data_IF_910520061373
#
_entry.id   IF_910520061373
#
_cell.length_a   1.000
_cell.length_b   1.000
_cell.length_c   1.000
_cell.angle_alpha   90.00
_cell.angle_beta   90.00
_cell.angle_gamma   90.00
#
_symmetry.space_group_name_H-M   'P 1'
#
loop_
_entity.id
_entity.type
_entity.pdbx_description
1 polymer ?
#
# COMPACT_ATOMS: atom_id res chain seq x y z
N UNK A 1 -4.36 16.10 17.48
CA UNK A 1 -6.08 15.24 17.40
C UNK A 1 -5.74 14.83 15.67
N UNK A 2 -5.52 14.32 15.05
CA UNK A 2 -5.73 14.11 13.73
C UNK A 2 -7.10 14.60 13.28
N UNK A 3 -7.24 15.44 12.10
CA UNK A 3 -8.71 15.39 11.90
C UNK A 3 -9.00 14.38 11.19
N UNK A 4 -10.02 13.91 11.49
CA UNK A 4 -10.80 12.76 11.06
C UNK A 4 -11.17 13.26 9.02
N UNK A 5 -10.52 12.37 8.63
CA UNK A 5 -10.70 12.60 6.91
C UNK A 5 -12.24 12.65 6.63
N UNK A 6 -12.40 13.66 5.40
CA UNK A 6 -13.94 13.51 5.06
C UNK A 6 -14.24 13.38 3.83
N UNK A 7 -15.60 13.05 3.47
CA UNK A 7 -16.18 13.13 1.83
C UNK A 7 -15.63 14.30 0.95
N UNK A 8 -15.30 15.45 1.43
CA UNK A 8 -15.15 16.84 0.94
C UNK A 8 -13.11 16.43 0.44
N UNK A 9 -12.64 16.05 1.67
CA UNK A 9 -11.20 16.05 1.29
C UNK A 9 -10.68 14.87 0.32
N UNK A 10 -12.12 13.15 0.12
CA UNK A 10 -11.31 12.90 -1.09
C UNK A 10 -12.07 13.50 -2.06
N UNK A 11 -13.00 14.05 -2.04
CA UNK A 11 -13.35 15.25 -3.31
C UNK A 11 -12.68 16.00 -4.11
N UNK A 12 -11.77 16.50 -3.10
CA UNK A 12 -11.12 17.48 -3.48
C UNK A 12 -9.66 17.25 -4.25
N UNK A 13 -9.25 15.87 -3.84
CA UNK A 13 -8.46 14.76 -4.92
C UNK A 13 -9.14 14.25 -5.49
N UNK A 14 -10.06 13.89 -5.87
CA UNK A 14 -10.96 13.12 -7.05
C UNK A 14 -11.03 14.74 -8.54
N UNK A 15 -11.33 15.82 -7.85
CA UNK A 15 -11.02 17.19 -9.03
C UNK A 15 -9.84 17.17 -9.53
N UNK A 16 -9.11 16.45 -9.85
CA UNK A 16 -7.43 16.73 -10.16
C UNK A 16 -7.55 15.33 -11.70
N UNK A 17 -8.55 14.47 -11.37
CA UNK A 17 -9.25 13.66 -12.41
C UNK A 17 -10.09 13.00 -12.70
N UNK A 18 -11.07 13.74 -12.70
CA UNK A 18 -12.37 13.34 -12.30
C UNK A 18 -13.76 14.59 -12.76
N UNK A 19 -14.42 14.42 -13.75
CA UNK A 19 -15.61 15.01 -13.70
C UNK A 19 -16.51 15.51 -12.34
N UNK A 20 -17.32 16.10 -12.60
CA UNK A 20 -18.18 16.28 -11.49
C UNK A 20 -19.03 15.55 -11.19
N UNK A 21 -19.62 15.02 -12.58
CA UNK A 21 -20.81 13.72 -12.54
C UNK A 21 -20.08 12.66 -11.73
N UNK A 22 -18.81 12.19 -12.13
CA UNK A 22 -18.35 11.21 -11.93
C UNK A 22 -18.00 11.30 -10.20
N UNK A 23 -17.48 12.79 -10.03
CA UNK A 23 -17.30 12.81 -7.86
C UNK A 23 -18.33 12.80 -7.27
N UNK A 24 -19.89 13.02 -7.92
CA UNK A 24 -21.28 13.17 -7.53
C UNK A 24 -21.63 11.39 -7.59
N UNK A 25 -21.46 10.79 -8.38
CA UNK A 25 -21.55 9.17 -8.35
C UNK A 25 -20.61 8.61 -6.98
N UNK A 26 -19.26 8.78 -6.81
CA UNK A 26 -18.89 8.30 -5.53
C UNK A 26 -19.58 9.03 -4.31
N UNK A 27 -19.33 10.53 -4.58
CA UNK A 27 -20.52 10.62 -2.94
C UNK A 27 -21.63 9.97 -2.71
N UNK A 28 -22.65 9.77 -3.59
CA UNK A 28 -23.56 8.89 -3.63
C UNK A 28 -23.43 7.29 -3.27
N UNK A 29 -22.01 7.18 -3.46
CA UNK A 29 -22.20 5.42 -2.83
C UNK A 29 -21.56 5.52 -1.74
N UNK A 30 -20.74 6.92 -1.43
CA UNK A 30 -20.27 7.01 -0.02
C UNK A 30 -21.73 7.48 1.51
N UNK A 31 -22.60 7.99 0.95
CA UNK A 31 -24.20 8.31 2.01
C UNK A 31 -24.31 6.96 1.98
N UNK A 32 -25.05 5.99 0.82
CA UNK A 32 -25.05 5.15 0.90
C UNK A 32 -24.43 4.08 1.80
N UNK A 33 -23.12 3.97 1.90
CA UNK A 33 -22.34 3.08 2.59
C UNK A 33 -22.48 3.54 4.17
N UNK A 34 -22.54 4.70 4.36
CA UNK A 34 -22.61 5.46 5.73
C UNK A 34 -23.91 5.19 6.11
N UNK A 35 -24.83 5.17 5.41
CA UNK A 35 -26.30 4.88 6.18
C UNK A 35 -26.36 3.12 6.25
N UNK A 36 -26.10 2.37 5.00
CA UNK A 36 -25.80 0.88 5.85
C UNK A 36 -25.26 0.30 6.65
N UNK A 37 -23.93 1.29 7.03
CA UNK A 37 -23.32 0.82 8.46
C UNK A 37 -23.36 2.06 9.60
N UNK A 38 -24.97 2.74 9.57
CA UNK A 38 -25.47 3.21 10.67
C UNK A 38 -24.98 2.69 12.20
N UNK A 39 -24.72 2.92 12.88
CA UNK A 39 -24.72 2.55 14.60
C UNK A 39 -23.50 1.97 14.11
N UNK A 40 -22.98 0.96 13.48
CA UNK A 40 -21.67 0.27 13.33
C UNK A 40 -20.35 0.70 13.39
N UNK A 41 -19.85 0.43 14.46
CA UNK A 41 -18.31 0.86 14.97
C UNK A 41 -17.17 -0.23 14.86
N UNK A 42 -15.80 0.16 14.70
CA UNK A 42 -14.45 -0.45 14.18
C UNK A 42 -14.29 -0.70 15.24
N UNK A 43 -13.09 -1.83 15.53
CA UNK A 43 -12.37 -2.46 17.14
C UNK A 43 -11.67 -1.24 17.73
N UNK A 44 -11.14 0.05 16.68
CA UNK A 44 -10.54 1.08 16.95
C UNK A 44 -11.68 1.87 17.70
N UNK A 45 -12.79 1.76 17.80
CA UNK A 45 -13.60 2.69 18.15
C UNK A 45 -14.53 4.23 17.36
N UNK A 46 -13.55 4.30 16.47
CA UNK A 46 -14.42 5.17 15.39
C UNK A 46 -14.98 4.35 14.44
N UNK A 47 -16.01 5.50 13.91
CA UNK A 47 -17.47 5.11 13.17
C UNK A 47 -16.90 4.31 11.60
N UNK A 48 -17.79 3.36 11.28
CA UNK A 48 -17.25 2.32 10.39
C UNK A 48 -16.56 2.47 8.82
N UNK A 49 -17.70 3.79 8.36
CA UNK A 49 -17.19 4.77 7.28
C UNK A 49 -16.01 5.18 6.97
N UNK A 50 -15.22 5.38 8.42
CA UNK A 50 -14.25 5.81 8.53
C UNK A 50 -13.16 4.78 7.55
N UNK A 51 -13.65 3.64 7.34
CA UNK A 51 -12.51 2.69 6.78
C UNK A 51 -12.80 2.61 5.12
N UNK A 52 -14.25 2.19 4.45
CA UNK A 52 -14.43 2.49 3.40
C UNK A 52 -13.84 3.90 2.34
N UNK A 53 -14.07 4.93 3.06
CA UNK A 53 -13.10 6.20 3.05
C UNK A 53 -12.09 6.25 2.93
N UNK A 54 -11.49 5.70 3.53
CA UNK A 54 -9.72 5.42 3.20
C UNK A 54 -9.40 4.18 2.36
N UNK A 55 -10.16 2.98 2.18
CA UNK A 55 -9.34 2.83 1.28
C UNK A 55 -9.57 3.03 -0.19
N UNK A 56 -11.06 4.27 -0.17
CA UNK A 56 -10.93 4.81 -1.36
C UNK A 56 -10.24 6.15 -1.89
N UNK A 57 -9.75 6.59 -0.20
CA UNK A 57 -8.67 7.35 -0.99
C UNK A 57 -7.18 6.72 -1.30
N UNK A 58 -6.40 5.51 -0.85
CA UNK A 58 -6.07 4.90 -1.08
C UNK A 58 -6.02 4.81 -2.47
N UNK A 59 -7.05 4.12 -3.32
CA UNK A 59 -7.48 4.04 -4.61
C UNK A 59 -7.47 5.18 -5.49
N UNK A 60 -7.28 6.72 -4.44
CA UNK A 60 -7.69 8.03 -5.16
C UNK A 60 -6.48 8.13 -5.48
N UNK A 61 -5.31 8.13 -4.40
CA UNK A 61 -4.12 7.78 -4.98
C UNK A 61 -3.10 7.65 -5.97
N UNK A 62 -3.61 6.18 -6.47
CA UNK A 62 -3.30 5.59 -7.75
C UNK A 62 -4.11 6.11 -9.08
N UNK A 63 -5.40 6.76 -8.89
CA UNK A 63 -5.94 7.85 -9.80
C UNK A 63 -6.87 6.61 -10.66
N UNK A 64 -7.53 5.63 -10.00
CA UNK A 64 -8.24 4.84 -10.43
C UNK A 64 -9.77 5.31 -10.75
N UNK A 65 -10.50 4.66 -11.48
CA UNK A 65 -11.81 5.20 -12.06
C UNK A 65 -12.66 5.00 -11.14
N UNK A 66 -13.60 6.06 -11.31
CA UNK A 66 -14.74 6.26 -10.42
C UNK A 66 -15.89 5.12 -9.68
N UNK A 67 -15.94 4.18 -10.75
CA UNK A 67 -16.99 2.43 -10.42
C UNK A 67 -15.85 2.05 -9.55
N UNK A 68 -14.31 1.79 -9.62
CA UNK A 68 -13.41 1.23 -8.50
C UNK A 68 -13.45 2.18 -6.67
N UNK A 69 -13.57 3.13 -7.58
CA UNK A 69 -13.66 4.09 -6.11
C UNK A 69 -15.34 4.17 -5.58
N UNK A 70 -16.70 3.49 -6.29
CA UNK A 70 -17.71 3.09 -5.54
C UNK A 70 -17.45 1.90 -5.30
N UNK A 71 -16.74 1.12 -5.74
CA UNK A 71 -16.80 -0.54 -5.45
C UNK A 71 -15.85 -0.16 -3.49
N UNK A 72 -15.11 0.27 -3.74
CA UNK A 72 -14.40 0.78 -2.24
C UNK A 72 -15.29 1.22 -0.86
N UNK A 73 -15.66 2.10 -1.68
CA UNK A 73 -16.95 2.70 -0.18
C UNK A 73 -18.16 1.35 -0.26
N UNK A 74 -18.48 0.24 -1.15
CA UNK A 74 -19.58 -0.79 -0.85
C UNK A 74 -18.53 -1.96 -0.54
N UNK A 75 -17.43 -1.67 -0.50
CA UNK A 75 -17.30 -3.45 -0.70
C UNK A 75 -17.50 -4.27 0.47
N UNK A 76 -17.86 -3.40 1.50
CA UNK A 76 -18.37 -4.05 2.97
C UNK A 76 -19.71 -3.88 3.28
N UNK A 77 -20.60 -3.41 2.05
CA UNK A 77 -21.89 -3.57 2.10
C UNK A 77 -22.53 -4.52 2.23
N UNK A 78 -22.50 -5.73 1.31
CA UNK A 78 -22.73 -7.11 0.94
C UNK A 78 -22.46 -8.01 2.23
N UNK A 79 -21.29 -7.89 2.79
CA UNK A 79 -20.87 -8.73 3.43
C UNK A 79 -21.31 -8.34 5.10
N UNK A 80 -21.44 -7.03 5.46
CA UNK A 80 -21.60 -6.98 6.51
C UNK A 80 -23.46 -5.90 7.01
N UNK A 81 -23.86 -5.78 6.25
CA UNK A 81 -25.06 -5.48 6.30
C UNK A 81 -26.05 -6.23 5.46
N UNK A 82 -25.95 -7.59 4.99
CA UNK A 82 -27.06 -8.28 4.56
C UNK A 82 -27.73 -7.41 3.15
N UNK A 83 -27.40 -6.54 2.74
CA UNK A 83 -27.92 -5.93 1.56
C UNK A 83 -27.46 -6.69 0.58
N UNK A 84 -28.42 -7.40 -0.72
CA UNK A 84 -28.53 -8.25 -1.51
C UNK A 84 -27.40 -7.36 -2.99
N UNK A 85 -26.84 -8.23 -3.81
CA UNK A 85 -26.23 -7.70 -4.83
C UNK A 85 -26.89 -6.49 -5.94
N UNK A 86 -28.20 -7.19 -5.47
CA UNK A 86 -28.99 -7.24 -6.71
C UNK A 86 -29.70 -5.44 -6.51
N UNK A 87 -29.92 -5.23 -5.26
CA UNK A 87 -29.88 -3.76 -4.87
C UNK A 87 -29.35 -2.49 -5.10
N UNK A 88 -27.56 -3.47 -5.05
CA UNK A 88 -26.33 -1.95 -5.37
C UNK A 88 -26.48 -2.24 -6.94
N UNK A 89 -26.72 -3.29 -7.74
CA UNK A 89 -26.98 -3.35 -9.45
C UNK A 89 -28.09 -1.83 -9.64
N UNK A 90 -29.62 -2.27 -8.93
CA UNK A 90 -30.60 -1.40 -8.99
C UNK A 90 -30.27 0.47 -8.84
N UNK A 91 -28.98 0.61 -7.79
CA UNK A 91 -28.79 1.58 -7.33
C UNK A 91 -27.58 2.40 -8.24
N UNK A 92 -26.49 1.70 -8.50
CA UNK A 92 -25.03 2.27 -8.92
C UNK A 92 -24.83 1.23 -10.15
N UNK A 93 -25.65 0.69 -10.74
CA UNK A 93 -25.51 -0.57 -11.84
C UNK A 93 -24.60 -1.61 -11.35
N UNK A 94 -24.73 -2.75 -13.16
CA UNK A 94 -24.55 -3.55 -12.83
C UNK A 94 -22.68 -3.88 -12.70
N UNK A 95 -22.25 -3.05 -13.66
CA UNK A 95 -20.66 -3.14 -13.42
C UNK A 95 -20.09 -2.98 -11.80
N UNK A 96 -21.13 -1.85 -11.19
CA UNK A 96 -20.29 -1.79 -9.73
C UNK A 96 -20.97 -2.70 -8.75
N UNK A 97 -22.06 -3.51 -9.04
CA UNK A 97 -22.38 -4.55 -8.29
C UNK A 97 -21.40 -5.76 -8.00
N UNK A 98 -21.04 -5.93 -9.90
CA UNK A 98 -20.26 -6.99 -10.01
C UNK A 98 -18.93 -6.62 -8.96
N UNK A 99 -18.16 -5.42 -8.82
CA UNK A 99 -17.03 -5.25 -8.84
C UNK A 99 -17.04 -5.67 -6.93
N UNK A 100 -17.89 -5.07 -6.23
CA UNK A 100 -18.39 -4.88 -4.89
C UNK A 100 -18.16 -7.07 -4.63
N UNK A 101 -19.31 -7.40 -5.44
CA UNK A 101 -19.29 -8.71 -5.53
C UNK A 101 -18.56 -9.62 -5.58
N UNK A 102 -17.55 -9.20 -6.31
CA UNK A 102 -16.39 -9.97 -7.22
C UNK A 102 -15.07 -9.84 -5.64
N UNK A 103 -15.22 -8.20 -5.21
CA UNK A 103 -14.31 -8.17 -3.88
C UNK A 103 -14.78 -8.96 -2.85
N UNK A 104 -16.33 -9.04 -2.44
CA UNK A 104 -16.94 -9.92 -1.39
C UNK A 104 -15.77 -11.30 -1.20
N UNK A 105 -16.53 -12.19 -2.75
CA UNK A 105 -16.43 -13.75 -2.59
C UNK A 105 -14.65 -13.93 -2.50
N UNK A 106 -13.92 -12.91 -2.42
CA UNK A 106 -12.76 -13.26 -2.41
C UNK A 106 -12.43 -13.21 -0.72
N UNK A 107 -13.06 -12.77 0.25
CA UNK A 107 -13.04 -12.59 1.71
C UNK A 107 -13.43 -14.00 2.59
N UNK A 108 -14.35 -14.84 1.50
CA UNK A 108 -15.51 -15.69 2.25
C UNK A 108 -14.67 -17.05 2.44
N UNK A 109 -13.50 -17.39 2.03
CA UNK A 109 -12.92 -18.69 1.60
C UNK A 109 -12.20 -19.31 3.02
N UNK A 110 -12.41 -20.26 4.12
CA UNK A 110 -12.40 -20.75 4.98
C UNK A 110 -11.58 -21.75 4.28
N UNK A 111 -10.45 -22.40 4.59
CA UNK A 111 -9.14 -22.98 4.28
C UNK A 111 -9.07 -24.16 5.53
N UNK A 112 -8.75 -25.41 5.32
CA UNK A 112 -8.06 -26.72 6.05
C UNK A 112 -6.39 -26.56 6.41
N UNK A 113 -5.84 -25.78 5.73
CA UNK A 113 -4.43 -26.17 5.86
C UNK A 113 -4.13 -24.65 5.22
N UNK A 114 -2.90 -24.13 5.71
CA UNK A 114 -1.97 -23.33 5.84
C UNK A 114 -1.59 -23.33 3.60
N UNK A 115 -0.86 -24.42 3.35
CA UNK A 115 -0.01 -24.46 1.96
C UNK A 115 -1.44 -24.71 0.97
N UNK A 116 -2.28 -25.02 0.88
CA UNK A 116 -3.86 -25.51 0.05
C UNK A 116 -3.90 -23.75 0.43
N UNK A 117 -4.41 -23.50 1.18
CA UNK A 117 -4.87 -21.86 1.00
C UNK A 117 -4.50 -20.52 0.84
N UNK A 118 -2.81 -21.27 0.81
CA UNK A 118 -1.94 -20.36 -0.16
C UNK A 118 -2.45 -20.32 -1.80
N UNK A 119 -2.40 -21.81 -2.19
CA UNK A 119 -1.80 -22.07 -3.56
C UNK A 119 -3.36 -21.53 -4.24
N UNK A 120 -4.69 -21.68 -3.60
CA UNK A 120 -6.17 -21.80 -4.05
C UNK A 120 -6.37 -19.92 -3.95
N UNK A 121 -6.12 -19.56 -2.68
CA UNK A 121 -6.24 -18.10 -2.63
C UNK A 121 -5.18 -17.08 -3.83
N UNK A 122 -3.90 -17.59 -4.22
CA UNK A 122 -3.25 -16.97 -5.69
C UNK A 122 -4.42 -17.60 -6.90
N UNK A 123 -4.40 -18.62 -7.12
CA UNK A 123 -5.41 -19.40 -7.78
C UNK A 123 -6.98 -18.12 -8.48
N UNK A 124 -7.45 -18.07 -7.33
CA UNK A 124 -8.55 -17.35 -7.03
C UNK A 124 -8.32 -15.45 -7.21
N UNK A 125 -7.15 -15.31 -6.92
CA UNK A 125 -6.93 -13.80 -7.05
C UNK A 125 -6.18 -13.82 -8.77
N UNK A 126 -5.86 -14.75 -8.89
CA UNK A 126 -5.15 -14.55 -10.79
C UNK A 126 -6.87 -15.03 -11.60
N UNK A 127 -7.71 -15.57 -11.23
CA UNK A 127 -8.46 -15.50 -11.85
C UNK A 127 -9.80 -14.09 -11.74
N UNK A 128 -9.64 -13.79 -10.72
CA UNK A 128 -10.62 -12.59 -10.34
C UNK A 128 -9.65 -11.54 -11.02
N UNK A 129 -8.14 -11.66 -11.07
CA UNK A 129 -7.30 -10.29 -11.75
C UNK A 129 -7.91 -10.95 -13.81
N UNK A 130 -7.93 -11.81 -13.80
CA UNK A 130 -8.54 -12.37 -15.28
C UNK A 130 -9.56 -11.75 -15.79
N UNK A 131 -10.80 -11.80 -15.02
CA UNK A 131 -11.72 -11.10 -15.19
C UNK A 131 -11.84 -9.52 -15.06
N UNK A 132 -12.07 -9.23 -14.12
CA UNK A 132 -11.60 -7.08 -13.33
C UNK A 132 -10.01 -7.30 -12.31
N UNK A 133 -9.13 -6.56 -13.19
CA UNK A 133 -8.01 -6.17 -12.11
C UNK A 133 -8.50 -5.12 -11.17
N UNK A 134 -9.39 -4.45 -11.45
CA UNK A 134 -10.19 -3.36 -10.45
C UNK A 134 -10.67 -4.21 -9.08
N UNK A 135 -10.96 -5.49 -8.77
CA UNK A 135 -11.31 -6.28 -7.48
C UNK A 135 -10.04 -6.23 -6.95
N UNK A 136 -8.90 -6.73 -7.65
CA UNK A 136 -7.55 -7.19 -6.86
C UNK A 136 -6.94 -5.77 -6.05
N UNK A 137 -7.13 -4.64 -7.14
CA UNK A 137 -7.11 -3.15 -6.47
C UNK A 137 -7.82 -2.67 -5.40
N UNK A 138 -8.91 -3.00 -5.57
CA UNK A 138 -9.64 -2.60 -3.82
C UNK A 138 -9.10 -3.90 -2.99
N UNK A 139 -9.21 -4.85 -2.62
CA UNK A 139 -8.99 -5.40 -2.23
C UNK A 139 -7.24 -6.10 -1.60
N UNK A 140 -6.06 -4.83 -2.02
CA UNK A 140 -4.64 -4.46 -1.76
C UNK A 140 -5.27 -3.42 -1.27
N UNK A 141 -6.16 -2.43 -1.59
CA UNK A 141 -6.03 -1.54 -0.66
C UNK A 141 -6.83 -1.40 0.36
N UNK A 142 -7.75 -2.25 0.39
CA UNK A 142 -8.58 -2.85 1.71
C UNK A 142 -7.84 -3.49 2.62
N UNK A 143 -6.61 -4.54 2.34
CA UNK A 143 -5.97 -4.54 2.79
C UNK A 143 -5.25 -4.17 3.83
N UNK A 144 -3.87 -2.79 3.11
CA UNK A 144 -3.62 -1.95 3.33
C UNK A 144 -3.88 -1.19 4.38
N UNK A 145 -5.61 -0.85 4.71
CA UNK A 145 -5.80 -0.20 5.54
C UNK A 145 -5.83 -1.29 6.92
N UNK A 146 -6.39 -2.24 6.48
CA UNK A 146 -6.48 -3.24 7.76
C UNK A 146 -5.53 -3.32 8.74
N UNK A 147 -4.46 -3.80 7.36
CA UNK A 147 -2.81 -3.86 8.28
C UNK A 147 -2.51 -2.09 9.33
N UNK A 148 -2.67 -1.02 8.32
CA UNK A 148 -2.65 0.40 9.03
C UNK A 148 -2.88 0.43 10.41
N UNK A 149 -4.53 0.07 10.86
CA UNK A 149 -5.35 -0.31 11.54
C UNK A 149 -5.44 -1.40 12.46
N UNK A 150 -4.12 -2.16 12.35
CA UNK A 150 -4.39 -3.50 12.94
C UNK A 150 -3.93 -3.27 14.62
N UNK A 151 -3.47 -2.49 15.45
CA UNK A 151 -3.21 -2.87 16.54
C UNK A 151 -4.15 -3.44 18.04
N UNK A 152 -5.43 -2.64 17.41
CA UNK A 152 -6.26 -3.06 18.32
C UNK A 152 -7.22 -4.59 18.52
N UNK A 153 -6.46 -5.53 17.46
CA UNK A 153 -7.31 -7.03 17.05
C UNK A 153 -6.25 -7.28 18.05
N UNK A 154 -6.87 -8.87 18.50
CA UNK A 154 -6.27 -9.73 19.43
C UNK A 154 -4.62 -10.62 18.48
N UNK A 155 -4.24 -10.80 18.97
CA UNK A 155 -2.46 -11.66 18.97
C UNK A 155 -3.11 -12.63 17.41
N UNK A 156 -3.56 -13.22 18.17
CA UNK A 156 -3.98 -14.47 16.79
C UNK A 156 -4.20 -14.13 15.61
N UNK A 157 -5.48 -13.32 15.69
CA UNK A 157 -6.24 -12.45 14.39
C UNK A 157 -5.02 -11.88 13.87
N UNK A 158 -3.60 -10.36 14.47
CA UNK A 158 -2.88 -9.95 14.10
C UNK A 158 -1.83 -10.68 12.95
N UNK A 159 -1.13 -11.75 13.97
CA UNK A 159 -0.43 -12.48 13.23
C UNK A 159 -1.17 -13.41 12.20
N UNK A 160 -2.23 -14.12 11.83
CA UNK A 160 -3.11 -14.45 10.82
C UNK A 160 -2.81 -13.34 9.71
N UNK A 161 -3.23 -12.14 10.17
CA UNK A 161 -3.72 -11.17 8.96
C UNK A 161 -1.93 -10.82 8.18
N UNK A 162 -0.82 -10.83 8.90
CA UNK A 162 -0.16 -10.27 9.01
C UNK A 162 0.61 -11.31 8.22
N UNK A 163 0.73 -12.76 8.22
CA UNK A 163 0.73 -13.77 7.55
C UNK A 163 0.57 -13.65 5.93
N UNK A 164 -0.39 -13.61 6.17
CA UNK A 164 -1.44 -13.79 4.69
C UNK A 164 -1.19 -12.53 3.78
N UNK A 165 -0.87 -11.11 4.73
CA UNK A 165 -0.14 -10.32 3.75
C UNK A 165 1.31 -10.27 3.10
N UNK A 166 2.03 -11.02 4.15
CA UNK A 166 3.27 -11.60 3.44
C UNK A 166 3.33 -12.40 2.51
N UNK A 167 2.73 -13.62 3.08
CA UNK A 167 2.38 -14.86 2.12
C UNK A 167 1.52 -14.46 0.39
N UNK A 168 0.41 -13.24 0.44
CA UNK A 168 -0.27 -13.20 -0.72
C UNK A 168 -0.33 -12.23 -0.89
N UNK A 169 -0.59 -10.87 -0.26
CA UNK A 169 -0.78 -9.74 -0.90
C UNK A 169 0.35 -9.13 -1.42
N UNK A 170 1.59 -8.93 -0.76
CA UNK A 170 2.86 -8.44 -0.86
C UNK A 170 3.05 -8.44 -1.95
N UNK A 171 3.70 -10.04 -2.01
CA UNK A 171 3.70 -10.42 -3.47
C UNK A 171 3.15 -10.04 -4.74
N UNK A 172 1.28 -10.60 -4.91
CA UNK A 172 0.34 -9.54 -5.57
C UNK A 172 0.81 -7.60 -6.00
N UNK A 173 0.99 -7.53 -4.94
CA UNK A 173 0.90 -6.32 -4.84
C UNK A 173 2.23 -5.51 -5.93
N UNK A 174 3.64 -6.69 -5.90
CA UNK A 174 5.00 -6.79 -6.20
C UNK A 174 4.51 -6.54 -7.35
N UNK A 175 3.87 -8.10 -8.09
CA UNK A 175 3.60 -7.88 -9.66
C UNK A 175 2.89 -7.23 -10.56
N UNK A 176 1.93 -6.28 -9.68
CA UNK A 176 1.41 -5.41 -10.34
C UNK A 176 1.88 -4.16 -10.35
N UNK A 177 3.21 -4.09 -10.38
CA UNK A 177 3.57 -3.13 -10.19
C UNK A 177 3.98 -2.02 -9.16
N UNK A 178 2.90 -2.46 -8.14
CA UNK A 178 2.60 -1.64 -6.90
C UNK A 178 3.29 -1.70 -5.62
N UNK A 179 4.88 -1.00 -5.81
CA UNK A 179 5.89 -0.98 -4.87
C UNK A 179 5.68 -0.42 -4.06
N UNK A 180 5.16 1.21 -3.80
CA UNK A 180 4.89 1.28 -2.92
C UNK A 180 3.53 0.69 -1.80
N UNK A 181 2.29 0.31 -2.13
CA UNK A 181 1.81 -0.37 -1.45
C UNK A 181 2.10 -1.71 -1.10
N UNK A 182 2.76 -2.67 -1.90
CA UNK A 182 3.64 -3.22 -1.30
C UNK A 182 4.42 -4.16 -0.33
N UNK A 183 5.31 -2.63 -0.51
CA UNK A 183 6.47 -2.14 0.64
C UNK A 183 5.91 -1.99 1.90
N UNK A 184 4.64 -1.13 1.74
CA UNK A 184 4.04 -0.53 2.85
C UNK A 184 3.67 -2.26 3.51
N UNK A 185 2.95 -2.46 3.01
CA UNK A 185 2.53 -4.07 3.37
C UNK A 185 3.25 -5.37 4.22
N UNK A 186 4.56 -5.24 3.40
CA UNK A 186 5.83 -5.75 4.22
C UNK A 186 5.66 -5.12 5.49
N UNK A 187 6.22 -4.11 5.47
CA UNK A 187 6.95 -3.31 6.88
C UNK A 187 5.52 -3.53 7.87
N UNK A 188 4.40 -3.60 7.48
CA UNK A 188 3.34 -3.44 8.51
C UNK A 188 3.20 -5.17 8.81
N UNK A 189 3.19 -6.04 7.74
CA UNK A 189 3.25 -7.20 8.26
C UNK A 189 4.74 -7.98 8.97
N UNK A 190 5.97 -7.28 8.78
CA UNK A 190 6.96 -7.26 9.46
C UNK A 190 6.53 -6.97 10.91
N UNK A 191 6.37 -5.73 11.32
CA UNK A 191 5.90 -5.28 12.23
C UNK A 191 4.91 -5.81 13.29
N UNK A 192 3.72 -6.22 12.62
CA UNK A 192 2.45 -7.41 13.02
C UNK A 192 2.92 -8.48 13.75
N UNK A 193 4.28 -9.62 12.72
CA UNK A 193 4.39 -10.85 13.16
C UNK A 193 6.01 -10.94 14.31
N UNK A 194 6.97 -9.82 14.00
CA UNK A 194 7.87 -9.72 15.13
C UNK A 194 7.95 -8.26 15.52
N UNK A 195 6.82 -7.99 16.75
CA UNK A 195 7.06 -6.28 16.90
C UNK A 195 8.31 -6.09 17.81
N UNK A 196 8.66 -6.55 18.61
CA UNK A 196 10.22 -6.78 19.33
C UNK A 196 11.51 -6.20 18.41
N UNK A 197 11.74 -7.07 16.84
CA UNK A 197 12.62 -7.36 15.87
C UNK A 197 12.23 -5.75 15.22
N UNK A 198 11.18 -5.66 14.82
CA UNK A 198 10.90 -4.39 14.40
C UNK A 198 11.07 -2.88 14.57
N UNK A 199 10.86 -3.18 16.11
CA UNK A 199 11.24 -1.82 17.21
C UNK A 199 12.78 -1.24 17.26
N UNK A 200 13.28 -2.83 17.23
CA UNK A 200 15.14 -2.37 17.60
C UNK A 200 15.34 -2.39 16.73
N UNK A 201 15.26 -2.90 14.84
CA UNK A 201 15.28 -2.60 13.71
C UNK A 201 15.40 -1.10 13.63
N UNK A 202 14.33 -0.53 14.18
CA UNK A 202 13.74 0.74 13.70
C UNK A 202 14.37 1.94 14.46
N UNK A 203 14.94 1.94 15.83
CA UNK A 203 15.96 2.23 16.51
C UNK A 203 16.85 2.38 16.43
N UNK A 204 17.96 1.31 15.45
CA UNK A 204 19.60 0.97 14.79
C UNK A 204 19.39 2.15 13.97
N UNK A 205 17.91 1.76 13.13
CA UNK A 205 18.25 2.57 11.75
C UNK A 205 18.31 4.44 12.43
N UNK A 206 17.10 4.65 13.00
CA UNK A 206 16.90 6.25 13.24
C UNK A 206 18.65 6.23 14.11
N UNK A 207 19.13 5.66 14.87
CA UNK A 207 20.43 6.24 15.40
C UNK A 207 21.54 6.13 14.46
N UNK A 208 21.47 5.72 13.28
CA UNK A 208 22.35 5.52 12.33
C UNK A 208 21.94 6.32 11.25
N UNK A 209 20.67 7.13 11.32
CA UNK A 209 20.34 8.11 10.70
C UNK A 209 20.94 9.85 11.25
N UNK A 210 21.13 9.51 12.09
CA UNK A 210 21.39 10.54 13.87
C UNK A 210 22.90 10.77 13.21
N UNK A 211 24.01 9.87 13.26
CA UNK A 211 25.09 9.92 13.13
C UNK A 211 25.73 10.20 11.60
N UNK A 212 24.88 9.38 11.22
CA UNK A 212 25.22 9.17 9.40
C UNK A 212 24.88 10.74 8.01
N UNK A 213 24.16 11.45 8.95
CA UNK A 213 23.89 12.83 8.49
C UNK A 213 24.24 13.37 7.84
N UNK A 214 25.38 13.75 8.00
CA UNK A 214 26.89 15.11 7.64
C UNK A 214 27.02 14.55 6.67
N UNK A 215 27.14 13.15 6.55
CA UNK A 215 27.80 12.27 5.62
C UNK A 215 27.38 11.96 4.75
N UNK A 216 25.80 11.59 4.72
CA UNK A 216 24.55 11.93 3.33
C UNK A 216 24.60 12.64 3.26
N UNK A 217 24.45 14.05 3.75
CA UNK A 217 24.62 15.14 2.97
C UNK A 217 25.23 15.81 1.55
N UNK A 218 26.28 15.05 2.49
CA UNK A 218 28.25 15.55 1.94
C UNK A 218 28.24 14.76 0.67
N UNK A 219 27.48 13.42 0.72
CA UNK A 219 27.88 12.77 -0.60
C UNK A 219 26.19 13.35 -1.24
N UNK A 220 25.11 13.43 -0.85
CA UNK A 220 24.10 14.39 -1.93
C UNK A 220 25.13 15.72 -2.61
N UNK A 221 25.73 16.44 -1.89
CA UNK A 221 26.28 17.71 -2.45
C UNK A 221 27.37 17.54 -3.64
N UNK A 222 28.36 16.43 -3.39
CA UNK A 222 29.00 15.80 -4.38
C UNK A 222 28.33 15.51 -5.61
N UNK A 223 27.38 14.56 -5.18
CA UNK A 223 27.14 14.01 -6.45
C UNK A 223 25.65 14.97 -7.16
N UNK A 224 25.32 15.93 -6.55
CA UNK A 224 24.72 17.49 -7.06
C UNK A 224 25.71 17.97 -7.96
N UNK A 225 26.68 18.58 -7.60
CA UNK A 225 27.76 19.21 -8.17
C UNK A 225 28.40 18.65 -9.16
N UNK A 226 28.77 17.16 -9.02
CA UNK A 226 29.08 16.26 -10.34
C UNK A 226 28.09 16.24 -11.17
N UNK A 227 26.72 16.36 -11.47
CA UNK A 227 25.90 16.47 -12.37
C UNK A 227 25.57 18.05 -12.82
N UNK A 228 25.69 19.17 -12.17
CA UNK A 228 26.01 20.47 -12.79
C UNK A 228 27.47 20.25 -13.91
N UNK A 229 28.42 19.54 -12.84
CA UNK A 229 29.30 20.06 -13.63
C UNK A 229 29.37 19.22 -14.87
N UNK A 230 28.74 18.34 -15.29
CA UNK A 230 28.76 17.63 -16.37
C UNK A 230 27.57 17.94 -16.94
N UNK A 231 26.63 18.82 -16.87
CA UNK A 231 25.51 19.28 -17.70
C UNK A 231 24.31 18.48 -17.20
N UNK A 232 24.53 17.44 -16.58
CA UNK A 232 23.44 16.08 -16.71
C UNK A 232 22.21 16.37 -15.82
N UNK A 233 21.04 16.31 -16.54
CA UNK A 233 20.11 16.30 -15.97
C UNK A 233 19.72 15.30 -15.05
N UNK A 234 19.11 15.55 -13.80
CA UNK A 234 19.11 14.24 -12.81
C UNK A 234 18.71 14.45 -11.27
N UNK A 235 17.70 14.21 -10.62
CA UNK A 235 16.61 14.69 -9.41
C UNK A 235 17.60 13.29 -8.41
N UNK A 236 18.22 13.57 -7.81
CA UNK A 236 18.86 13.22 -6.38
C UNK A 236 18.07 12.57 -5.14
N UNK A 237 17.31 11.83 -5.01
CA UNK A 237 16.41 11.20 -3.88
C UNK A 237 16.77 11.04 -2.62
N UNK A 238 16.87 10.79 -1.61
CA UNK A 238 17.11 9.58 -0.37
C UNK A 238 16.41 8.62 -0.99
N UNK A 239 17.09 7.39 -0.38
CA UNK A 239 16.20 6.36 -0.61
C UNK A 239 16.55 5.47 1.23
N UNK A 240 15.69 5.31 1.78
CA UNK A 240 16.11 4.39 3.25
C UNK A 240 15.22 3.29 2.72
N UNK A 241 15.91 1.82 3.05
CA UNK A 241 15.77 0.63 3.10
C UNK A 241 15.03 0.39 4.24
N UNK A 242 13.76 0.01 3.79
CA UNK A 242 12.88 -0.84 4.56
C UNK A 242 12.84 -1.85 5.24
N UNK A 243 12.03 -1.62 6.41
CA UNK A 243 12.28 -2.49 7.79
C UNK A 243 12.26 -3.98 7.61
N UNK A 244 11.61 -4.16 6.68
CA UNK A 244 11.24 -5.71 6.84
C UNK A 244 12.36 -6.46 5.21
N UNK A 245 13.29 -5.51 4.50
CA UNK A 245 13.99 -5.71 3.66
C UNK A 245 15.24 -5.69 4.19
N UNK A 246 15.45 -4.76 5.26
CA UNK A 246 16.82 -5.07 5.98
C UNK A 246 17.12 -6.08 7.02
N UNK A 247 15.47 -6.48 7.81
CA UNK A 247 15.30 -8.05 8.47
C UNK A 247 15.64 -8.77 7.41
N UNK A 248 15.24 -8.97 6.43
CA UNK A 248 15.44 -10.31 5.75
C UNK A 248 16.90 -10.29 5.08
N UNK A 249 17.20 -9.23 4.47
CA UNK A 249 18.84 -9.23 4.54
C UNK A 249 19.83 -9.71 5.88
N UNK A 250 19.14 -9.63 6.90
CA UNK A 250 19.70 -9.85 7.83
C UNK A 250 19.65 -11.57 7.84
N UNK A 251 18.84 -12.03 7.72
CA UNK A 251 18.15 -13.24 7.98
C UNK A 251 19.27 -14.37 7.02
N UNK A 252 18.92 -13.83 5.37
CA UNK A 252 19.14 -14.46 4.75
C UNK A 252 20.98 -14.29 4.61
N UNK A 253 21.77 -13.40 4.70
CA UNK A 253 22.89 -13.25 4.80
C UNK A 253 23.50 -13.74 6.46
N UNK A 254 22.77 -13.80 7.37
CA UNK A 254 23.34 -14.41 8.68
C UNK A 254 24.38 -13.35 9.25
N UNK A 255 23.75 -12.07 9.00
CA UNK A 255 24.85 -10.47 9.36
C UNK A 255 23.88 -10.24 10.16
N UNK A 256 25.06 -9.64 11.26
CA UNK A 256 24.56 -8.59 12.16
C UNK A 256 23.53 -7.21 11.30
N UNK A 257 23.26 -5.86 12.14
CA UNK A 257 22.72 -4.90 11.45
C UNK A 257 23.95 -4.12 11.20
N UNK A 258 24.73 -4.11 11.87
CA UNK A 258 26.61 -3.00 11.87
C UNK A 258 26.90 -3.68 10.46
N UNK A 259 26.74 -4.51 9.67
CA UNK A 259 27.34 -5.06 8.71
C UNK A 259 26.75 -4.61 7.62
N UNK A 260 25.15 -4.41 7.50
CA UNK A 260 24.31 -4.19 6.82
C UNK A 260 24.80 -2.50 6.39
N UNK A 261 25.74 -2.21 4.96
CA UNK A 261 26.06 -0.87 4.56
C UNK A 261 25.08 -0.22 4.21
N UNK A 262 24.51 -1.17 3.11
CA UNK A 262 23.03 -0.61 2.39
C UNK A 262 21.86 -0.10 3.18
N UNK A 263 21.73 0.47 3.95
CA UNK A 263 20.49 1.53 4.79
C UNK A 263 19.98 2.57 4.26
N UNK A 264 21.36 3.21 3.75
CA UNK A 264 20.81 4.50 2.84
C UNK A 264 21.32 4.20 1.40
N UNK A 265 20.41 4.28 0.35
CA UNK A 265 20.81 4.95 -0.94
C UNK A 265 20.44 5.94 -1.63
N UNK A 266 20.93 6.37 -2.59
CA UNK A 266 20.18 7.78 -3.45
C UNK A 266 20.00 7.09 -4.62
N UNK A 267 18.61 7.20 -4.99
CA UNK A 267 18.16 7.53 -6.68
C UNK A 267 18.28 8.46 -7.05
N UNK A 268 18.62 8.23 -8.63
CA UNK A 268 18.91 9.55 -9.49
C UNK A 268 17.69 8.88 -10.70
N UNK A 269 16.84 10.15 -10.86
CA UNK A 269 15.87 10.21 -11.62
C UNK A 269 16.06 11.19 -12.82
N UNK A 270 16.23 10.53 -13.96
CA UNK A 270 16.84 11.54 -14.95
C UNK A 270 15.55 10.99 -16.27
N UNK A 271 15.43 11.74 -16.91
CA UNK A 271 14.72 11.46 -18.54
C UNK A 271 15.00 10.28 -19.85
N UNK A 272 16.52 10.33 -19.94
CA UNK A 272 16.71 9.18 -20.67
C UNK A 272 17.58 8.22 -20.40
N UNK A 273 17.07 7.45 -21.01
CA UNK A 273 18.31 5.64 -20.82
C UNK A 273 19.93 6.71 -20.74
N UNK A 274 20.51 7.07 -22.02
CA UNK A 274 21.31 7.92 -22.22
C UNK A 274 22.29 8.47 -21.01
N UNK A 275 20.95 9.49 -20.34
CA UNK A 275 21.43 10.36 -19.34
C UNK A 275 22.02 9.40 -17.91
N UNK A 276 20.96 8.12 -17.89
CA UNK A 276 21.29 7.23 -16.56
C UNK A 276 22.58 6.25 -16.94
N UNK A 277 22.98 6.12 -18.16
CA UNK A 277 24.48 5.83 -17.82
C UNK A 277 25.45 6.77 -18.43
N UNK A 278 25.33 7.92 -18.53
CA UNK A 278 26.44 8.90 -18.21
C UNK A 278 26.55 9.59 -17.14
N UNK A 279 25.47 9.61 -15.86
CA UNK A 279 25.51 9.65 -14.33
C UNK A 279 25.93 8.57 -13.89
N UNK A 280 25.87 7.56 -14.55
CA UNK A 280 26.52 5.90 -13.78
C UNK A 280 28.48 6.05 -14.02
N UNK A 281 28.48 6.93 -15.24
CA UNK A 281 29.98 7.11 -15.14
C UNK A 281 30.45 8.13 -14.31
N UNK A 282 29.74 9.68 -14.18
CA UNK A 282 29.66 10.40 -13.34
C UNK A 282 30.14 9.82 -11.77
N UNK A 283 29.09 9.07 -11.54
CA UNK A 283 29.13 8.80 -10.09
C UNK A 283 30.45 7.75 -10.23
N UNK A 284 30.93 6.73 -10.39
CA UNK A 284 32.06 5.93 -10.76
C UNK A 284 33.39 6.90 -10.88
N UNK A 285 33.24 7.64 -11.30
CA UNK A 285 34.19 8.80 -11.25
C UNK A 285 34.55 9.77 -10.11
N UNK A 286 33.79 9.72 -9.10
CA UNK A 286 33.57 10.27 -7.76
C UNK A 286 33.81 8.86 -6.47
N UNK A 287 33.39 7.98 -6.91
CA UNK A 287 33.06 6.55 -6.04
C UNK A 287 34.05 5.35 -6.48
N UNK A 288 34.55 4.80 -6.13
CA UNK A 288 34.96 3.66 -6.85
C UNK A 288 34.05 2.30 -6.56
N UNK A 289 33.59 1.38 -7.73
CA UNK A 289 32.39 1.04 -7.64
C UNK A 289 33.14 -0.63 -7.04
#
# INVERSE_FOLDING_TARGET
>A
MSREATVEDLTSVLGSYLDNNRINQVRRAYYYAEQAHEGQMRKSGDRYITHPLAVAGILANLKLDHQSLMAAMLHDVIEDTGIPKDALAEQFGDDVAELVDGVSKLTQIEFRTRAEAQAENFQKMTLAMARDIRVILVKLADRLHNMRTLGPMRYEKRLRIATETLDIYAPIANRLGMHAVCTELEDLGFSALYPMRSKYIAKAVDKLRGSHREIIDDIRGKLEEKLEERGLPGKIMGREKHLNSIYNKMKFKHKSFHEIMDVYAFRIITETEDDCYRILGAVHSLYKP
#
